data_IF_637573046826
#
_entry.id   IF_637573046826
#
_cell.length_a   1.000
_cell.length_b   1.000
_cell.length_c   1.000
_cell.angle_alpha   90.00
_cell.angle_beta   90.00
_cell.angle_gamma   90.00
#
_symmetry.space_group_name_H-M   'P 1'
#
loop_
_entity.id
_entity.type
_entity.pdbx_description
1 polymer ?
#
# COMPACT_ATOMS: atom_id res chain seq x y z
N UNK A 1 -1.73 -12.18 -3.24
CA UNK A 1 -3.37 -10.95 -2.33
C UNK A 1 -4.77 -10.98 -3.18
N UNK A 2 -4.75 -10.95 -4.73
CA UNK A 2 -6.08 -11.04 -4.95
C UNK A 2 -6.39 -12.31 -4.59
N UNK A 3 -5.56 -13.67 -4.96
CA UNK A 3 -6.26 -15.14 -4.76
C UNK A 3 -6.52 -15.35 -3.23
N UNK A 4 -5.56 -14.43 -2.25
CA UNK A 4 -6.26 -14.87 -0.97
C UNK A 4 -7.58 -14.19 -0.41
N UNK A 5 -7.96 -12.90 -1.55
CA UNK A 5 -9.02 -12.30 -1.61
C UNK A 5 -10.47 -13.61 -1.58
N UNK A 6 -10.27 -13.81 -3.16
CA UNK A 6 -11.01 -14.88 -3.69
C UNK A 6 -10.94 -16.04 -2.60
N UNK A 7 -10.39 -16.75 -2.22
CA UNK A 7 -10.22 -17.93 -0.80
C UNK A 7 -10.89 -17.04 -0.01
N UNK A 8 -10.72 -16.14 0.51
CA UNK A 8 -11.63 -15.44 1.26
C UNK A 8 -13.51 -15.11 1.19
N UNK A 9 -13.63 -15.26 0.06
CA UNK A 9 -14.54 -15.43 -0.67
C UNK A 9 -15.33 -16.10 -0.85
N UNK A 10 -14.64 -17.53 -0.56
CA UNK A 10 -15.47 -18.72 -0.92
C UNK A 10 -15.33 -19.34 0.46
N UNK A 11 -15.32 -18.54 1.32
CA UNK A 11 -15.56 -18.88 3.08
C UNK A 11 -17.33 -18.90 3.20
N UNK A 12 -18.00 -20.01 3.88
CA UNK A 12 -19.50 -19.63 4.03
C UNK A 12 -20.11 -18.66 4.80
N UNK A 13 -19.65 -18.09 5.54
CA UNK A 13 -19.95 -16.83 6.73
C UNK A 13 -20.28 -15.72 5.79
N UNK A 14 -19.24 -15.27 4.71
CA UNK A 14 -18.82 -14.54 3.31
C UNK A 14 -19.94 -14.66 2.21
N UNK A 15 -20.63 -15.74 2.43
CA UNK A 15 -21.09 -15.94 0.79
C UNK A 15 -22.30 -14.38 0.75
N UNK A 16 -23.06 -14.68 2.13
CA UNK A 16 -23.91 -13.08 1.81
C UNK A 16 -23.51 -12.15 1.38
N UNK A 17 -21.95 -11.70 1.08
CA UNK A 17 -21.57 -10.63 0.44
C UNK A 17 -21.21 -10.23 -0.77
N UNK A 18 -21.21 -11.48 -1.74
CA UNK A 18 -20.83 -12.09 -2.79
C UNK A 18 -21.65 -10.82 -3.77
N UNK A 19 -22.91 -10.73 -3.19
CA UNK A 19 -24.02 -9.85 -4.20
C UNK A 19 -23.24 -8.57 -4.16
N UNK A 20 -22.72 -8.00 -3.45
CA UNK A 20 -22.57 -6.63 -2.98
C UNK A 20 -21.12 -6.23 -3.93
N UNK A 21 -21.45 -4.92 -4.25
CA UNK A 21 -20.38 -5.10 -5.62
C UNK A 21 -19.36 -4.59 -5.07
N UNK A 22 -18.81 -4.44 -4.23
CA UNK A 22 -17.98 -3.62 -3.65
C UNK A 22 -17.00 -4.66 -3.04
N UNK A 23 -15.04 -4.54 -3.66
CA UNK A 23 -13.93 -5.39 -3.10
C UNK A 23 -13.67 -5.48 -1.23
N UNK A 24 -14.40 -4.44 -0.94
CA UNK A 24 -14.30 -4.69 0.75
C UNK A 24 -15.57 -4.24 1.12
N UNK A 25 -16.82 -4.80 1.27
CA UNK A 25 -18.27 -4.84 1.62
C UNK A 25 -18.35 -4.27 3.21
N UNK A 26 -19.23 -3.24 3.86
CA UNK A 26 -19.17 -2.61 5.70
C UNK A 26 -19.73 -4.13 5.86
N UNK A 27 -18.73 -4.07 6.86
CA UNK A 27 -19.74 -5.14 8.28
C UNK A 27 -21.03 -4.58 8.55
N UNK A 28 -20.91 -3.16 8.53
CA UNK A 28 -22.27 -2.66 9.58
C UNK A 28 -23.39 -2.53 8.16
N UNK A 29 -23.58 -3.51 7.54
CA UNK A 29 -24.24 -4.00 6.55
C UNK A 29 -24.80 -5.01 6.74
N UNK A 30 -26.49 -5.22 6.69
CA UNK A 30 -27.21 -6.13 7.42
C UNK A 30 -28.42 -6.72 6.56
N UNK A 31 -28.83 -7.92 6.25
CA UNK A 31 -29.52 -8.73 5.60
C UNK A 31 -30.43 -8.06 5.38
N UNK A 32 -31.47 -7.30 6.45
CA UNK A 32 -32.79 -6.78 6.79
C UNK A 32 -32.68 -5.36 6.32
N UNK A 33 -31.14 -4.50 6.05
CA UNK A 33 -30.92 -3.10 5.44
C UNK A 33 -30.71 -3.31 3.93
N UNK A 34 -30.88 -3.99 3.36
CA UNK A 34 -30.89 -4.95 2.00
C UNK A 34 -32.02 -4.66 1.27
N UNK A 35 -33.22 -5.19 1.96
CA UNK A 35 -34.45 -5.05 1.52
C UNK A 35 -35.43 -3.81 1.18
N UNK A 36 -36.26 -3.50 0.35
CA UNK A 36 -37.03 -2.96 0.37
C UNK A 36 -37.96 -3.21 1.53
N UNK A 37 -38.23 -1.86 2.07
CA UNK A 37 -39.22 -1.87 3.17
C UNK A 37 -40.81 -3.05 2.58
N UNK A 38 -41.00 -3.62 3.37
CA UNK A 38 -42.95 -4.43 2.45
C UNK A 38 -42.29 -5.70 1.55
N UNK A 39 -41.16 -5.82 0.86
CA UNK A 39 -40.59 -6.49 0.29
C UNK A 39 -39.36 -7.56 0.37
N UNK A 40 -39.49 -8.86 -0.46
CA UNK A 40 -38.29 -9.91 -0.05
C UNK A 40 -37.26 -9.38 -1.44
N UNK A 41 -37.48 -7.88 -2.12
CA UNK A 41 -36.42 -7.61 -3.16
C UNK A 41 -35.55 -7.25 -2.61
N UNK A 42 -34.06 -6.98 -3.20
CA UNK A 42 -33.08 -6.03 -2.88
C UNK A 42 -33.14 -5.24 -3.71
N UNK A 43 -33.06 -4.44 -2.41
CA UNK A 43 -32.70 -2.93 -2.75
C UNK A 43 -31.63 -2.63 -4.04
N UNK A 44 -31.19 -2.54 -5.23
CA UNK A 44 -30.13 -2.33 -5.80
C UNK A 44 -29.65 -0.45 -5.64
N UNK A 45 -30.27 0.05 -5.16
CA UNK A 45 -29.59 2.01 -5.01
C UNK A 45 -29.23 1.33 -3.40
N UNK A 46 -29.54 0.67 -2.80
CA UNK A 46 -28.75 0.59 -1.24
C UNK A 46 -27.53 -0.35 -1.75
N UNK A 47 -27.77 -1.39 -1.93
CA UNK A 47 -26.34 -1.95 -2.22
C UNK A 47 -25.49 -1.41 -3.06
N UNK A 48 -25.90 -0.54 -4.05
CA UNK A 48 -25.16 0.21 -4.80
C UNK A 48 -24.45 1.37 -3.87
N UNK A 49 -25.16 1.51 -2.20
CA UNK A 49 -24.74 3.15 -2.25
C UNK A 49 -23.77 3.24 -1.02
N UNK A 50 -23.41 4.16 -0.85
CA UNK A 50 -21.82 4.17 0.13
C UNK A 50 -22.06 3.51 1.22
N UNK A 51 -23.01 3.70 2.17
CA UNK A 51 -23.52 2.65 3.22
C UNK A 51 -22.97 1.20 3.32
N UNK A 52 -22.49 0.42 2.17
CA UNK A 52 -22.78 -0.76 2.07
C UNK A 52 -21.03 -1.01 1.50
N UNK A 53 -20.20 0.07 1.57
CA UNK A 53 -19.04 0.10 1.15
C UNK A 53 -17.73 0.65 2.25
N UNK A 54 -16.56 -0.22 3.08
CA UNK A 54 -15.87 0.27 3.68
C UNK A 54 -15.54 1.92 3.49
N UNK A 55 -15.69 2.39 4.15
CA UNK A 55 -15.56 3.99 3.97
C UNK A 55 -14.52 4.18 4.75
N UNK A 56 -13.87 3.31 5.41
CA UNK A 56 -12.54 3.66 6.11
C UNK A 56 -11.33 2.39 5.86
N UNK A 57 -10.30 2.81 4.71
CA UNK A 57 -9.14 1.60 4.89
C UNK A 57 -8.44 1.64 6.40
N UNK A 58 -9.16 1.87 7.17
CA UNK A 58 -8.46 2.04 8.93
C UNK A 58 -8.64 0.42 9.15
N UNK A 59 -9.64 -0.53 9.38
CA UNK A 59 -9.88 -1.53 9.56
C UNK A 59 -9.25 -2.43 8.95
N UNK A 60 -9.17 -2.49 7.27
CA UNK A 60 -8.33 -3.05 6.64
C UNK A 60 -6.62 -3.24 6.86
N UNK A 61 -6.14 -1.95 7.72
CA UNK A 61 -4.96 -1.84 7.46
C UNK A 61 -4.59 -2.43 8.89
N UNK A 62 -5.19 -2.45 10.08
CA UNK A 62 -5.11 -3.22 11.06
C UNK A 62 -5.51 -4.34 11.20
N UNK A 63 -6.21 -5.03 10.62
CA UNK A 63 -6.37 -6.56 10.50
C UNK A 63 -4.92 -7.05 9.42
N UNK A 64 -4.55 -6.31 8.18
CA UNK A 64 -3.27 -6.67 7.81
C UNK A 64 -2.03 -6.64 8.83
N UNK A 65 -2.02 -5.29 9.65
CA UNK A 65 -0.90 -5.16 10.26
C UNK A 65 -1.20 -6.44 11.55
N UNK A 66 -1.82 -7.23 11.86
CA UNK A 66 -1.98 -8.29 12.74
C UNK A 66 -1.77 -9.34 12.63
N UNK A 67 -2.09 -9.28 11.14
CA UNK A 67 -1.70 -10.94 10.49
C UNK A 67 -0.07 -10.84 10.34
N UNK A 68 0.15 -10.00 9.45
CA UNK A 68 1.91 -9.59 9.11
C UNK A 68 2.86 -9.29 10.56
N UNK A 69 2.16 -9.37 11.79
CA UNK A 69 2.69 -8.61 12.79
C UNK A 69 3.48 -7.42 12.63
N UNK A 70 3.48 -6.47 11.66
CA UNK A 70 3.82 -5.43 11.36
C UNK A 70 3.04 -4.28 11.67
N UNK A 71 4.39 -3.58 13.34
CA UNK A 71 3.81 -2.94 14.48
C UNK A 71 4.11 -1.61 13.67
N UNK A 72 3.38 -0.17 14.02
CA UNK A 72 3.73 0.88 13.82
C UNK A 72 3.86 1.58 12.19
N UNK A 73 3.43 0.15 11.46
CA UNK A 73 3.70 0.52 9.55
C UNK A 73 2.24 1.95 9.57
N UNK A 74 2.85 2.61 8.91
CA UNK A 74 1.33 3.30 8.16
C UNK A 74 1.88 3.67 6.54
N UNK A 75 0.36 3.89 5.72
CA UNK A 75 0.26 3.87 4.28
C UNK A 75 1.58 4.93 3.68
N UNK A 76 2.03 6.10 4.63
CA UNK A 76 3.34 6.90 4.04
C UNK A 76 4.61 6.08 4.18
N UNK A 77 4.80 5.74 4.83
CA UNK A 77 5.83 4.32 5.14
C UNK A 77 6.22 3.19 3.42
N UNK A 78 4.92 2.70 3.37
CA UNK A 78 4.50 1.92 2.40
C UNK A 78 5.22 2.55 0.48
N UNK A 79 4.71 3.55 0.99
CA UNK A 79 4.69 4.61 -0.42
C UNK A 79 6.39 5.33 -0.28
N UNK A 80 7.13 5.35 1.16
CA UNK A 80 8.61 5.41 1.09
C UNK A 80 9.17 4.42 0.49
N UNK A 81 9.50 3.12 1.12
CA UNK A 81 9.57 2.01 1.33
C UNK A 81 9.38 1.56 -0.62
N UNK A 82 8.45 1.96 -1.27
CA UNK A 82 8.08 1.77 -2.47
C UNK A 82 8.88 2.67 -3.19
N UNK A 83 9.07 3.65 -2.93
CA UNK A 83 9.70 5.14 -3.66
C UNK A 83 11.54 5.21 -3.43
N UNK A 84 11.96 4.29 -2.40
CA UNK A 84 13.10 4.06 -2.01
C UNK A 84 13.86 2.65 -2.94
N UNK A 85 12.67 1.95 -3.06
CA UNK A 85 13.33 0.09 -3.93
C UNK A 85 13.21 0.81 -5.60
N UNK A 86 12.26 1.61 -5.55
CA UNK A 86 12.75 1.73 -7.38
C UNK A 86 13.60 2.49 -7.49
N UNK A 87 14.05 3.68 -6.77
CA UNK A 87 15.24 4.50 -7.18
C UNK A 87 16.14 3.31 -6.96
N UNK A 88 16.48 2.41 -6.27
CA UNK A 88 18.13 1.54 -6.01
C UNK A 88 17.46 0.78 -7.35
N UNK A 89 16.58 0.07 -7.94
CA UNK A 89 16.64 -0.85 -8.73
C UNK A 89 16.97 -0.09 -10.25
N UNK A 90 16.18 0.86 -10.25
CA UNK A 90 16.31 1.79 -11.40
C UNK A 90 18.02 2.74 -11.19
N UNK A 91 18.76 3.00 -10.74
CA UNK A 91 20.02 3.49 -10.72
C UNK A 91 19.63 4.90 -10.40
N UNK A 92 18.67 5.27 -10.68
CA UNK A 92 18.68 6.70 -11.23
C UNK A 92 16.99 7.31 -10.86
N UNK A 93 17.30 8.84 -10.13
CA UNK A 93 15.74 9.79 -9.63
C UNK A 93 15.21 9.93 -11.07
N UNK A 94 15.60 9.96 -12.04
CA UNK A 94 14.92 10.11 -13.70
C UNK A 94 13.92 9.44 -14.01
N UNK A 95 14.11 8.03 -13.80
CA UNK A 95 13.11 7.10 -14.44
C UNK A 95 12.20 6.75 -13.10
N UNK A 96 12.39 6.49 -11.86
CA UNK A 96 12.14 6.62 -11.00
C UNK A 96 10.86 7.37 -10.45
N UNK A 97 11.09 8.72 -10.64
CA UNK A 97 10.04 9.58 -11.02
C UNK A 97 8.67 9.39 -11.69
N UNK A 98 8.81 8.50 -12.99
CA UNK A 98 7.60 8.19 -13.92
C UNK A 98 7.02 7.27 -13.06
N UNK A 99 7.46 6.47 -12.28
CA UNK A 99 6.78 5.09 -11.61
C UNK A 99 6.04 5.76 -10.40
N UNK A 100 7.10 6.18 -9.60
CA UNK A 100 6.54 7.22 -8.02
C UNK A 100 5.41 8.42 -8.50
N UNK A 101 4.95 9.05 -9.33
CA UNK A 101 4.40 9.90 -9.41
C UNK A 101 4.51 10.97 -8.56
N UNK A 102 6.33 11.41 -8.37
CA UNK A 102 7.12 12.60 -7.91
C UNK A 102 6.93 13.57 -8.92
N UNK A 103 6.80 14.66 -8.53
CA UNK A 103 7.13 15.65 -9.36
C UNK A 103 8.26 16.54 -9.50
N UNK A 104 9.17 16.52 -8.83
CA UNK A 104 10.95 16.37 -8.49
C UNK A 104 12.06 15.78 -8.24
N UNK A 105 13.09 14.97 -8.77
CA UNK A 105 13.69 14.47 -8.12
C UNK A 105 14.60 14.46 -7.40
N UNK A 106 14.89 15.89 -6.67
CA UNK A 106 14.93 16.24 -5.57
C UNK A 106 14.30 15.64 -4.50
N UNK A 107 13.03 15.72 -4.50
CA UNK A 107 12.32 14.71 -3.34
C UNK A 107 12.87 13.50 -3.18
N UNK A 108 12.84 12.55 -4.41
CA UNK A 108 13.51 11.68 -4.15
C UNK A 108 14.90 11.08 -3.64
N UNK A 109 15.75 12.24 -3.84
CA UNK A 109 17.40 12.24 -3.97
C UNK A 109 16.95 12.80 -1.98
N UNK A 110 16.13 13.74 -1.69
CA UNK A 110 16.61 14.06 0.07
C UNK A 110 15.73 12.88 0.57
N UNK A 111 14.58 12.93 0.04
CA UNK A 111 13.41 12.02 1.16
C UNK A 111 13.99 10.48 1.13
N UNK A 112 14.96 9.24 0.15
CA UNK A 112 14.62 8.20 0.39
C UNK A 112 16.25 7.83 0.00
N UNK A 113 17.08 8.44 -0.11
CA UNK A 113 18.45 8.11 0.25
C UNK A 113 18.76 7.61 1.50
N UNK A 114 18.30 6.60 1.54
CA UNK A 114 18.58 5.87 2.71
C UNK A 114 20.19 5.57 3.18
N UNK A 115 20.92 5.98 2.78
CA UNK A 115 22.69 5.94 2.46
C UNK A 115 22.54 4.30 3.43
N UNK A 116 22.98 3.35 3.10
CA UNK A 116 23.73 2.38 3.83
C UNK A 116 25.04 2.46 4.00
N UNK A 117 25.07 2.44 5.51
CA UNK A 117 26.11 2.83 5.96
C UNK A 117 27.61 2.35 5.37
N UNK A 118 27.43 0.95 4.72
CA UNK A 118 28.33 0.16 4.19
C UNK A 118 28.43 0.98 2.86
N UNK A 119 27.35 1.32 2.11
CA UNK A 119 27.64 2.00 0.03
C UNK A 119 28.67 3.67 0.87
N UNK A 120 28.26 4.18 2.01
CA UNK A 120 29.48 5.02 2.43
C UNK A 120 30.31 5.00 2.15
N UNK A 121 30.61 3.77 3.09
CA UNK A 121 32.19 3.53 3.42
C UNK A 121 32.49 3.52 2.11
N UNK A 122 32.10 2.40 1.02
CA UNK A 122 32.32 2.04 -0.28
C UNK A 122 32.80 3.56 -1.21
N UNK A 123 31.99 4.06 -1.15
CA UNK A 123 31.92 5.50 -1.75
C UNK A 123 33.24 6.61 -1.49
N UNK A 124 33.68 6.37 0.17
CA UNK A 124 34.77 6.75 0.64
C UNK A 124 35.67 6.75 0.63
N UNK A 125 36.31 5.26 0.53
CA UNK A 125 37.23 4.49 -0.23
C UNK A 125 37.59 4.79 -1.44
N UNK A 126 36.14 4.51 -2.43
CA UNK A 126 36.83 4.94 -3.94
C UNK A 126 37.13 6.45 -3.97
N UNK A 127 36.50 6.85 -3.46
CA UNK A 127 37.18 8.74 -4.04
C UNK A 127 38.43 9.01 -3.08
N UNK A 128 39.26 8.32 -1.57
CA UNK A 128 39.98 8.55 -1.36
C UNK A 128 41.70 7.82 -2.46
N UNK A 129 40.99 6.46 -3.21
CA UNK A 129 41.98 6.12 -3.90
C UNK A 129 42.02 7.00 -5.01
N UNK A 130 40.96 8.02 -5.60
CA UNK A 130 40.98 9.14 -6.32
C UNK A 130 42.45 9.91 -6.11
N UNK A 131 42.58 10.61 -4.99
CA UNK A 131 43.16 10.91 -4.47
C UNK A 131 45.05 10.45 -4.97
N UNK A 132 45.95 11.40 -5.32
CA UNK A 132 46.90 11.12 -5.36
C UNK A 132 47.54 11.89 -4.05
N UNK A 133 47.90 11.20 -3.02
CA UNK A 133 48.12 11.27 -1.64
C UNK A 133 49.98 11.95 -1.66
N UNK A 134 50.62 13.43 -2.21
CA UNK A 134 51.86 13.60 -1.63
C UNK A 134 52.31 13.29 -0.43
N UNK A 135 53.54 12.47 -0.05
CA UNK A 135 53.66 12.42 1.00
C UNK A 135 54.75 13.73 1.10
N UNK A 136 54.29 14.55 2.32
CA UNK A 136 55.87 15.56 2.87
C UNK A 136 56.91 15.09 3.55
#
# INVERSE_FOLDING_TARGET
MLDQIEELYKRPELTKYKFVPWLFPSTHSSPKSWLIPGTFEISQEYINGKKTRIAHTRESWKTMQEDTGLRNVVNRMLRKTHSSKTRTTLGNSSEAIKITGHSKTATLDKHYDIHNTEEIREYAHTVADSFDWMEN
#
